data_IF_853360410723
#
_entry.id   IF_853360410723
#
_cell.length_a   1.000
_cell.length_b   1.000
_cell.length_c   1.000
_cell.angle_alpha   90.00
_cell.angle_beta   90.00
_cell.angle_gamma   90.00
#
_symmetry.space_group_name_H-M   'P 1'
#
loop_
_entity.id
_entity.type
_entity.pdbx_description
1 polymer ?
#
# COMPACT_ATOMS: atom_id res chain seq x y z
N UNK A 1 35.60 36.94 19.70
CA UNK A 1 34.79 36.37 18.02
C UNK A 1 35.57 35.03 17.92
N UNK A 2 35.14 34.03 18.80
CA UNK A 2 35.00 32.60 18.93
C UNK A 2 34.30 31.88 19.51
N UNK A 3 33.13 32.79 20.42
CA UNK A 3 31.84 31.63 20.57
C UNK A 3 30.63 31.75 19.78
N UNK A 4 30.52 32.51 18.19
CA UNK A 4 30.00 32.41 17.67
C UNK A 4 30.14 31.75 16.44
N UNK A 5 30.91 31.04 15.87
CA UNK A 5 31.83 29.94 15.22
C UNK A 5 30.86 28.51 15.35
N UNK A 6 30.66 28.25 17.17
CA UNK A 6 30.50 26.70 17.58
C UNK A 6 28.95 26.67 17.37
N UNK A 7 27.93 27.83 17.74
CA UNK A 7 26.65 27.88 17.66
C UNK A 7 26.63 27.27 16.28
N UNK A 8 27.07 28.10 14.70
CA UNK A 8 26.51 27.58 14.08
C UNK A 8 27.00 26.21 12.98
N UNK A 9 28.41 26.13 13.42
CA UNK A 9 28.47 24.35 13.71
C UNK A 9 27.68 23.28 14.23
N UNK A 10 27.07 23.83 15.08
CA UNK A 10 26.03 23.10 15.72
C UNK A 10 24.43 22.42 15.53
N UNK A 11 24.29 23.65 14.51
CA UNK A 11 22.99 23.55 13.76
C UNK A 11 22.75 22.89 12.19
N UNK A 12 24.00 22.35 12.02
CA UNK A 12 24.56 21.65 10.58
C UNK A 12 24.44 20.16 11.14
N UNK A 13 24.18 19.18 12.54
CA UNK A 13 24.64 18.26 12.79
C UNK A 13 23.29 17.46 13.33
N UNK A 14 22.10 18.05 13.17
CA UNK A 14 20.61 17.49 13.03
C UNK A 14 20.58 16.36 11.53
N UNK A 15 20.90 15.39 11.89
CA UNK A 15 20.37 14.26 10.44
C UNK A 15 19.28 15.17 10.03
N UNK A 16 19.02 15.70 9.16
CA UNK A 16 18.12 16.06 8.63
C UNK A 16 17.40 14.57 7.94
N UNK A 17 16.62 14.23 8.76
CA UNK A 17 15.61 13.57 8.48
C UNK A 17 14.73 13.59 7.38
N UNK A 18 15.31 13.62 5.98
CA UNK A 18 15.26 13.80 5.23
C UNK A 18 13.61 12.62 4.61
N UNK A 19 12.08 13.26 4.70
CA UNK A 19 11.37 12.25 4.11
C UNK A 19 11.71 11.57 3.42
N UNK A 20 11.09 10.23 3.82
CA UNK A 20 11.47 8.95 2.50
C UNK A 20 10.27 10.03 1.21
N UNK A 21 10.82 9.56 -0.26
CA UNK A 21 10.16 9.81 -0.93
C UNK A 21 9.81 8.26 -1.46
N UNK A 22 8.91 8.27 -2.31
CA UNK A 22 8.15 6.83 -2.56
C UNK A 22 9.65 5.86 -3.36
N UNK A 23 9.96 5.66 -3.74
CA UNK A 23 11.13 5.20 -4.09
C UNK A 23 12.31 4.80 -3.05
N UNK A 24 12.14 5.41 -1.74
CA UNK A 24 13.26 5.19 -0.45
C UNK A 24 12.05 4.48 0.46
N UNK A 25 10.87 4.39 0.31
CA UNK A 25 10.18 3.35 0.55
C UNK A 25 9.51 2.04 0.60
N UNK A 26 9.67 2.13 -1.73
CA UNK A 26 10.24 0.65 -1.98
C UNK A 26 11.62 0.33 -1.35
N UNK A 27 12.35 0.92 -1.39
CA UNK A 27 13.71 0.13 -1.11
C UNK A 27 13.86 -0.35 -0.04
N UNK A 28 13.30 -0.08 0.93
CA UNK A 28 13.16 0.00 2.18
C UNK A 28 12.45 -1.63 2.65
N UNK A 29 11.41 -1.53 1.91
CA UNK A 29 10.34 -3.12 1.51
C UNK A 29 11.45 -4.08 0.67
N UNK A 30 12.07 -3.55 -0.24
CA UNK A 30 13.40 -4.61 -1.10
C UNK A 30 14.25 -5.38 -0.27
N UNK A 31 14.93 -3.94 0.16
CA UNK A 31 16.46 -4.40 0.80
C UNK A 31 15.93 -4.76 2.28
N UNK A 32 14.55 -4.83 3.08
CA UNK A 32 14.54 -4.51 4.08
C UNK A 32 13.43 -6.49 4.61
N UNK A 33 14.36 -7.25 3.63
CA UNK A 33 13.51 -8.75 3.73
C UNK A 33 12.40 -9.06 4.10
N UNK A 34 11.02 -8.02 3.40
CA UNK A 34 9.64 -8.31 3.44
C UNK A 34 9.48 -9.47 2.31
N UNK A 35 10.22 -9.25 0.78
CA UNK A 35 9.87 -10.01 -0.21
C UNK A 35 10.06 -10.75 0.23
N UNK A 36 8.91 -12.34 -0.77
CA UNK A 36 9.50 -13.68 -0.93
C UNK A 36 9.89 -13.83 -2.16
N UNK A 37 10.08 -14.83 -2.83
CA UNK A 37 10.70 -14.51 -4.11
C UNK A 37 9.61 -14.56 -5.09
N UNK A 38 9.73 -13.80 -6.18
CA UNK A 38 9.15 -13.50 -7.37
C UNK A 38 8.15 -11.83 -6.50
N UNK A 39 8.00 -11.92 -6.00
CA UNK A 39 7.49 -10.55 -5.65
C UNK A 39 8.43 -9.42 -5.72
N UNK A 40 7.16 -8.20 -5.75
CA UNK A 40 8.37 -6.89 -6.02
C UNK A 40 7.39 -5.94 -5.01
N UNK A 41 7.93 -5.24 -4.43
CA UNK A 41 7.21 -3.43 -3.79
C UNK A 41 7.50 -2.75 -4.88
N UNK A 42 6.10 -2.24 -4.73
CA UNK A 42 5.74 -1.18 -5.15
C UNK A 42 4.73 -0.30 -4.71
N UNK A 43 4.82 1.22 -4.61
CA UNK A 43 4.26 2.27 -4.37
C UNK A 43 3.21 2.37 -5.50
N UNK A 44 1.92 2.16 -5.23
CA UNK A 44 0.86 2.55 -6.39
C UNK A 44 0.91 3.98 -6.23
N UNK A 45 1.19 4.81 -5.74
CA UNK A 45 0.72 6.42 -5.94
C UNK A 45 2.01 6.96 -5.34
N UNK A 46 2.47 7.90 -6.05
CA UNK A 46 3.37 8.83 -5.47
C UNK A 46 3.34 10.00 -4.58
N UNK A 47 1.98 9.67 -3.75
CA UNK A 47 1.95 10.26 -2.32
C UNK A 47 1.84 9.90 -1.51
N UNK A 48 2.24 10.53 -0.17
CA UNK A 48 2.02 9.17 1.11
C UNK A 48 0.44 9.53 1.63
N UNK A 49 -0.26 8.43 2.16
CA UNK A 49 -1.59 8.24 2.84
C UNK A 49 -1.14 9.49 4.18
N UNK A 50 -2.20 10.43 4.59
CA UNK A 50 -2.12 11.20 5.82
C UNK A 50 -3.57 10.77 6.54
N UNK A 51 -2.67 10.37 8.02
CA UNK A 51 -3.79 10.28 8.88
C UNK A 51 -3.44 12.05 9.68
N UNK A 52 -4.48 12.27 10.26
CA UNK A 52 -4.32 13.91 10.78
C UNK A 52 -3.11 14.41 10.22
N UNK A 53 -2.01 14.41 10.69
CA UNK A 53 -0.79 15.61 10.65
C UNK A 53 0.45 14.20 10.19
N UNK A 54 0.13 13.01 10.31
CA UNK A 54 1.06 11.43 10.28
C UNK A 54 1.11 11.87 8.69
N UNK A 55 2.36 11.22 7.87
CA UNK A 55 2.15 10.95 6.60
C UNK A 55 2.93 9.48 6.71
N UNK A 56 2.04 8.62 5.85
CA UNK A 56 2.63 7.10 5.48
C UNK A 56 2.83 6.62 3.99
N UNK A 57 4.07 5.64 3.74
CA UNK A 57 4.21 5.76 2.79
C UNK A 57 3.58 3.91 2.50
N UNK A 58 3.15 3.98 1.24
CA UNK A 58 1.85 2.42 2.22
C UNK A 58 2.44 1.88 0.84
N UNK A 59 3.27 0.55 0.90
CA UNK A 59 3.98 -0.01 -0.29
C UNK A 59 3.42 -1.65 -0.22
N UNK A 60 2.94 -1.57 -1.48
CA UNK A 60 2.21 -3.08 -1.93
C UNK A 60 3.44 -3.74 -2.31
N UNK A 61 2.81 -5.02 -1.44
CA UNK A 61 4.07 -6.36 -1.96
C UNK A 61 3.21 -7.15 -2.56
N UNK A 62 3.87 -7.21 -4.04
CA UNK A 62 2.65 -7.62 -5.31
C UNK A 62 3.32 -9.04 -5.96
N UNK A 63 2.69 -9.82 -6.27
CA UNK A 63 3.13 -11.46 -6.90
C UNK A 63 2.22 -11.43 -7.99
N UNK A 64 2.69 -11.44 -9.04
CA UNK A 64 1.70 -11.66 -10.52
C UNK A 64 0.80 -10.30 -10.46
N UNK A 65 0.70 -9.42 -9.97
CA UNK A 65 0.02 -8.11 -9.87
C UNK A 65 -1.22 -8.27 -8.40
N UNK A 66 -1.41 -9.51 -7.94
CA UNK A 66 -2.06 -9.46 -7.03
C UNK A 66 -1.15 -8.90 -5.99
N UNK A 67 -2.15 -8.32 -5.12
CA UNK A 67 -1.38 -7.29 -4.12
C UNK A 67 -1.39 -8.58 -2.67
N UNK A 68 -0.25 -9.07 -2.10
CA UNK A 68 -0.39 -9.94 -1.07
C UNK A 68 -0.30 -9.14 0.03
N UNK A 69 0.36 -8.24 0.23
CA UNK A 69 0.28 -7.23 1.84
C UNK A 69 0.61 -6.14 1.33
N UNK A 70 0.57 -4.80 2.13
CA UNK A 70 0.91 -4.17 2.19
C UNK A 70 1.57 -3.69 3.43
N UNK A 71 2.81 -2.92 3.02
CA UNK A 71 4.05 -2.24 4.55
C UNK A 71 3.47 -0.76 4.88
N UNK A 72 3.25 -0.42 5.71
CA UNK A 72 2.71 1.12 6.05
C UNK A 72 3.69 1.50 6.47
N UNK A 73 4.81 2.24 5.77
CA UNK A 73 5.94 2.86 6.70
C UNK A 73 5.28 4.62 6.61
N UNK A 74 5.77 5.09 8.37
CA UNK A 74 6.25 6.68 8.17
C UNK A 74 7.04 7.29 7.42
N UNK A 75 6.47 8.18 7.06
CA UNK A 75 6.92 8.98 6.40
C UNK A 75 8.63 9.16 6.88
N UNK A 76 8.62 10.05 8.23
CA UNK A 76 9.73 10.78 8.90
C UNK A 76 10.62 9.47 9.01
N UNK A 77 10.66 8.37 9.12
CA UNK A 77 11.92 7.72 9.61
C UNK A 77 11.22 6.43 8.90
N UNK A 78 10.60 6.12 8.23
CA UNK A 78 10.39 4.70 7.46
C UNK A 78 10.36 3.24 8.80
N UNK A 79 9.39 3.93 9.28
CA UNK A 79 9.22 2.73 11.03
C UNK A 79 8.32 2.19 10.55
N UNK A 80 7.66 0.85 10.45
CA UNK A 80 6.68 0.58 10.16
C UNK A 80 5.59 0.61 11.12
N UNK A 81 4.45 1.10 10.61
CA UNK A 81 2.97 1.42 11.16
C UNK A 81 3.06 0.37 12.58
N UNK A 82 3.03 0.46 13.78
CA UNK A 82 2.62 -0.33 15.00
C UNK A 82 0.78 -1.13 14.79
N UNK A 83 1.21 -2.53 14.92
CA UNK A 83 0.64 -3.26 15.37
C UNK A 83 -1.37 -2.42 15.94
N UNK A 84 -1.84 -1.66 15.27
CA UNK A 84 -2.96 -1.20 15.94
C UNK A 84 -4.22 -0.75 15.19
N UNK A 85 -5.69 -0.22 15.63
CA UNK A 85 -6.35 0.28 14.46
C UNK A 85 -6.04 1.47 13.37
N UNK A 86 -5.03 1.84 13.77
CA UNK A 86 -4.53 2.70 12.73
C UNK A 86 -3.73 1.82 11.58
N UNK A 87 -3.11 0.83 11.95
CA UNK A 87 -2.30 0.39 10.72
C UNK A 87 -3.37 -0.76 9.65
N UNK A 88 -4.49 -0.98 10.42
CA UNK A 88 -5.51 -1.39 10.04
C UNK A 88 -6.30 -0.52 8.94
N UNK A 89 -6.89 0.84 9.46
CA UNK A 89 -7.25 1.75 8.75
C UNK A 89 -6.63 2.31 7.75
N UNK A 90 -5.29 2.39 7.78
CA UNK A 90 -4.28 2.71 6.73
C UNK A 90 -4.25 1.58 5.35
N UNK A 91 -4.11 0.59 5.84
CA UNK A 91 -4.43 -0.62 5.01
C UNK A 91 -5.79 -0.32 3.83
N UNK A 92 -6.51 -0.27 4.64
CA UNK A 92 -8.18 -0.43 4.32
C UNK A 92 -8.12 0.77 3.41
N UNK A 93 -7.68 2.04 3.97
CA UNK A 93 -8.24 3.34 3.14
C UNK A 93 -7.34 2.96 1.82
N UNK A 94 -6.06 2.74 1.66
CA UNK A 94 -5.16 2.19 0.93
C UNK A 94 -5.59 0.85 -0.46
N UNK A 95 -6.28 0.28 0.25
CA UNK A 95 -6.59 -1.19 -0.46
C UNK A 95 -8.10 -0.64 -1.06
N UNK A 96 -8.80 0.36 -0.94
CA UNK A 96 -9.82 1.06 -1.57
C UNK A 96 -9.82 1.57 -2.66
N UNK A 97 -8.47 3.08 -2.45
CA UNK A 97 -8.11 3.66 -3.43
C UNK A 97 -7.75 2.83 -4.40
N UNK A 98 -6.87 1.71 -4.57
CA UNK A 98 -6.78 0.95 -5.66
C UNK A 98 -7.77 0.52 -6.17
N UNK A 99 -8.40 -0.66 -5.29
CA UNK A 99 -9.59 -1.13 -6.10
C UNK A 99 -10.45 0.09 -6.70
N UNK A 100 -10.96 1.37 -6.07
CA UNK A 100 -11.75 2.71 -6.92
C UNK A 100 -10.96 2.86 -8.33
N UNK A 101 -9.97 3.06 -8.37
CA UNK A 101 -9.39 3.08 -9.65
C UNK A 101 -9.70 1.81 -10.65
N UNK A 102 -9.36 0.70 -10.08
CA UNK A 102 -9.85 -0.27 -10.69
C UNK A 102 -11.28 -0.15 -11.49
N UNK A 103 -11.69 0.13 -10.40
CA UNK A 103 -13.47 -0.03 -10.89
C UNK A 103 -13.77 0.93 -11.56
N UNK A 104 -13.07 1.89 -12.19
CA UNK A 104 -13.68 2.74 -12.51
C UNK A 104 -13.34 2.79 -14.47
N UNK A 105 -11.69 1.64 -14.46
CA UNK A 105 -11.19 1.44 -15.42
C UNK A 105 -12.25 0.97 -16.45
N UNK A 106 -12.24 1.56 -17.91
CA UNK A 106 -12.79 0.79 -19.26
C UNK A 106 -14.61 0.51 -18.95
N UNK A 107 -14.65 1.43 -18.44
CA UNK A 107 -16.48 1.58 -17.88
C UNK A 107 -17.11 2.97 -18.02
N UNK A 108 -18.61 3.06 -17.86
CA UNK A 108 -18.96 4.11 -17.75
C UNK A 108 -18.96 4.72 -16.04
N UNK A 109 -18.39 6.03 -15.65
CA UNK A 109 -18.55 6.46 -14.29
C UNK A 109 -19.26 7.25 -13.99
N UNK A 110 -20.51 7.08 -13.08
CA UNK A 110 -21.36 7.72 -13.02
C UNK A 110 -21.15 9.62 -12.37
N UNK A 111 -20.38 9.02 -11.78
CA UNK A 111 -19.51 10.37 -10.37
C UNK A 111 -18.73 11.56 -12.02
N UNK A 112 -18.83 12.22 -12.61
CA UNK A 112 -18.12 12.75 -13.60
C UNK A 112 -18.86 14.47 -13.32
N UNK A 113 -17.93 15.49 -13.84
CA UNK A 113 -18.86 16.81 -13.60
C UNK A 113 -19.19 16.59 -15.47
N UNK A 114 -19.20 16.15 -16.31
CA UNK A 114 -20.28 15.96 -17.73
C UNK A 114 -21.98 15.42 -16.92
N UNK A 115 -21.75 14.11 -16.09
CA UNK A 115 -22.87 13.35 -15.40
C UNK A 115 -23.57 14.50 -14.66
N UNK A 116 -23.27 15.73 -13.88
CA UNK A 116 -23.47 16.39 -13.09
C UNK A 116 -24.01 17.34 -13.78
N UNK A 117 -23.05 18.55 -14.76
CA UNK A 117 -24.13 19.16 -15.70
C UNK A 117 -24.96 18.70 -16.52
N UNK A 118 -25.33 17.42 -17.02
CA UNK A 118 -26.39 16.67 -18.13
C UNK A 118 -27.74 16.69 -17.00
N UNK A 119 -27.74 16.40 -15.72
CA UNK A 119 -28.62 16.35 -14.37
C UNK A 119 -29.01 18.01 -14.07
N UNK A 120 -28.38 18.92 -14.15
CA UNK A 120 -28.84 20.12 -13.62
C UNK A 120 -29.49 20.83 -15.01
N UNK A 121 -29.22 20.37 -16.17
CA UNK A 121 -29.69 20.81 -17.42
C UNK A 121 -31.46 20.00 -17.52
N UNK A 122 -31.14 18.92 -17.30
CA UNK A 122 -32.48 17.95 -16.79
C UNK A 122 -33.27 18.08 -15.87
N UNK A 123 -32.76 19.26 -14.62
CA UNK A 123 -33.65 19.84 -13.54
C UNK A 123 -34.07 21.16 -14.22
N UNK A 124 -33.62 22.39 -14.49
CA UNK A 124 -34.25 23.33 -15.24
C UNK A 124 -35.11 23.18 -16.62
N UNK A 125 -35.16 21.62 -17.25
CA UNK A 125 -35.92 21.30 -18.05
C UNK A 125 -37.40 20.84 -17.83
N UNK A 126 -37.03 20.35 -16.04
CA UNK A 126 -38.36 19.66 -15.15
C UNK A 126 -38.58 20.92 -14.72
N UNK A 127 -38.19 21.96 -14.05
CA UNK A 127 -38.49 23.20 -13.95
C UNK A 127 -39.42 23.88 -14.68
N UNK A 128 -38.89 23.61 -15.73
CA UNK A 128 -39.73 24.50 -17.29
C UNK A 128 -41.05 23.44 -17.08
N UNK A 129 -40.93 22.11 -17.22
CA UNK A 129 -42.37 21.48 -17.25
C UNK A 129 -43.40 21.84 -15.96
N UNK A 130 -42.81 22.24 -14.95
CA UNK A 130 -43.94 22.71 -13.97
C UNK A 130 -44.76 23.92 -14.37
N UNK A 131 -43.99 25.05 -15.74
CA UNK A 131 -44.68 25.88 -15.85
C UNK A 131 -46.01 25.53 -16.87
N UNK A 132 -45.63 24.48 -17.86
CA UNK A 132 -46.59 24.14 -18.89
C UNK A 132 -47.55 23.36 -18.27
N UNK A 133 -47.39 22.45 -17.02
CA UNK A 133 -48.10 22.02 -15.27
C UNK A 133 -49.36 23.07 -15.00
N UNK A 134 -48.92 23.94 -15.00
CA UNK A 134 -49.77 25.28 -14.23
C UNK A 134 -50.85 25.70 -15.17
N UNK A 135 -50.09 25.89 -16.89
CA UNK A 135 -51.33 26.14 -17.67
C UNK A 135 -52.14 25.01 -18.36
N UNK A 136 -51.92 24.06 -17.99
CA UNK A 136 -52.67 22.69 -18.17
C UNK A 136 -53.57 22.98 -16.93
N UNK A 137 -53.22 23.43 -15.62
CA UNK A 137 -54.29 23.43 -14.19
C UNK A 137 -55.10 24.62 -14.24
N UNK A 138 -54.84 25.89 -15.22
CA UNK A 138 -55.50 26.52 -14.61
C UNK A 138 -56.65 26.47 -16.15
N UNK A 139 -56.11 25.83 -17.29
CA UNK A 139 -57.32 25.85 -18.32
C UNK A 139 -58.00 24.74 -18.07
N UNK A 140 -57.80 23.52 -17.34
CA UNK A 140 -58.97 22.42 -17.15
C UNK A 140 -59.99 23.41 -16.59
N UNK A 141 -61.26 22.46 -16.58
CA UNK A 141 -62.77 22.80 -16.06
C UNK A 141 -62.90 21.89 -15.06
N UNK A 142 -62.02 20.56 -14.79
CA UNK A 142 -62.92 19.85 -13.26
C UNK A 142 -61.59 19.99 -12.41
N UNK A 143 -62.76 20.08 -11.31
CA UNK A 143 -61.95 20.21 -9.66
C UNK A 143 -61.31 18.81 -9.81
N UNK A 144 -61.56 17.88 -9.53
CA UNK A 144 -61.07 16.16 -9.84
C UNK A 144 -59.66 16.39 -10.92
N UNK A 145 -59.50 17.00 -11.60
CA UNK A 145 -58.31 17.07 -12.77
C UNK A 145 -57.29 17.95 -12.39
N UNK A 146 -57.63 19.29 -11.49
CA UNK A 146 -57.07 20.47 -10.72
C UNK A 146 -56.35 19.50 -9.86
N UNK A 147 -57.14 18.79 -9.00
CA UNK A 147 -56.19 18.26 -7.68
C UNK A 147 -54.87 16.94 -8.49
N UNK A 148 -55.49 16.33 -9.50
CA UNK A 148 -54.41 15.31 -10.09
C UNK A 148 -53.52 15.90 -10.89
N UNK A 149 -53.51 17.38 -11.55
CA UNK A 149 -52.05 18.26 -11.89
C UNK A 149 -51.64 19.03 -10.76
N UNK A 150 -52.32 19.59 -9.47
CA UNK A 150 -51.78 19.78 -8.35
C UNK A 150 -51.05 18.58 -7.70
N UNK A 151 -50.80 17.34 -8.31
CA UNK A 151 -50.03 16.31 -7.45
C UNK A 151 -48.93 15.95 -8.96
N UNK A 152 -49.09 16.36 -9.94
CA UNK A 152 -47.96 16.30 -10.71
C UNK A 152 -47.21 17.18 -10.55
N UNK A 153 -47.58 18.48 -10.48
CA UNK A 153 -46.76 19.61 -10.00
C UNK A 153 -45.81 19.63 -8.66
N UNK A 154 -46.48 18.89 -7.84
CA UNK A 154 -45.70 18.42 -6.48
C UNK A 154 -44.43 17.28 -6.87
N UNK A 155 -45.10 16.45 -7.47
CA UNK A 155 -43.99 15.32 -7.72
C UNK A 155 -42.66 16.08 -8.72
N UNK A 156 -43.03 16.94 -9.88
CA UNK A 156 -42.06 17.77 -10.10
C UNK A 156 -41.12 18.37 -9.49
N UNK A 157 -41.97 19.39 -8.77
CA UNK A 157 -40.76 20.21 -8.08
C UNK A 157 -39.96 19.26 -6.52
N UNK A 158 -40.46 17.66 -6.79
CA UNK A 158 -39.39 16.66 -5.77
C UNK A 158 -38.83 16.34 -6.54
N UNK A 159 -38.82 16.13 -7.97
CA UNK A 159 -38.18 15.29 -9.12
C UNK A 159 -36.63 16.12 -8.93
N UNK A 160 -37.24 17.73 -9.50
CA UNK A 160 -36.37 18.90 -9.66
C UNK A 160 -35.41 19.01 -8.19
N UNK A 161 -35.69 18.68 -7.29
CA UNK A 161 -34.60 19.25 -5.99
C UNK A 161 -34.09 18.07 -6.29
N UNK A 162 -34.50 16.42 -6.15
CA UNK A 162 -33.98 15.13 -5.63
C UNK A 162 -32.53 15.18 -6.85
N UNK A 163 -33.15 15.55 -8.52
CA UNK A 163 -32.23 15.67 -9.42
C UNK A 163 -30.72 16.71 -9.05
N UNK A 164 -31.38 17.93 -8.59
CA UNK A 164 -30.40 19.06 -8.34
C UNK A 164 -29.32 18.68 -7.18
N UNK A 165 -29.78 17.58 -6.58
CA UNK A 165 -28.89 16.89 -5.01
C UNK A 165 -28.09 15.78 -5.61
N UNK A 166 -28.60 15.09 -6.47
CA UNK A 166 -27.74 14.07 -6.88
C UNK A 166 -26.28 14.27 -7.99
N UNK A 167 -27.15 15.53 -8.69
CA UNK A 167 -25.90 16.38 -9.39
C UNK A 167 -25.05 17.52 -8.46
N UNK A 168 -25.24 17.67 -7.04
CA UNK A 168 -24.28 18.02 -6.29
C UNK A 168 -23.64 17.40 -5.75
N UNK A 169 -24.00 16.14 -5.10
CA UNK A 169 -23.51 14.63 -4.69
C UNK A 169 -22.43 14.57 -5.84
N UNK A 170 -22.67 14.15 -7.16
CA UNK A 170 -21.34 13.72 -8.10
C UNK A 170 -20.26 14.91 -8.43
N UNK A 171 -20.75 16.11 -8.21
CA UNK A 171 -20.19 17.42 -7.93
C UNK A 171 -18.89 17.02 -6.81
N UNK A 172 -19.69 16.84 -5.84
CA UNK A 172 -18.37 16.99 -4.44
C UNK A 172 -17.42 15.64 -4.60
N UNK A 173 -18.29 14.15 -5.15
CA UNK A 173 -17.80 13.19 -5.13
C UNK A 173 -16.40 13.43 -6.01
N UNK A 174 -17.04 13.90 -7.50
CA UNK A 174 -15.79 13.94 -8.64
C UNK A 174 -14.57 14.54 -7.95
N UNK A 175 -14.90 15.95 -7.00
CA UNK A 175 -13.60 16.91 -6.57
C UNK A 175 -12.96 15.88 -5.43
N UNK A 176 -13.49 15.05 -5.02
CA UNK A 176 -13.11 14.30 -3.53
C UNK A 176 -12.48 13.41 -4.58
N UNK A 177 -12.80 12.63 -5.41
CA UNK A 177 -12.02 11.38 -5.80
C UNK A 177 -10.82 12.31 -6.70
N UNK A 178 -10.79 13.64 -7.19
CA UNK A 178 -10.06 13.92 -7.89
C UNK A 178 -8.50 14.44 -6.71
N UNK A 179 -9.04 14.79 -5.82
CA UNK A 179 -8.56 15.11 -4.52
C UNK A 179 -7.39 14.36 -4.09
N UNK A 180 -8.10 12.48 -4.04
CA UNK A 180 -7.50 11.58 -3.37
C UNK A 180 -6.74 11.01 -4.50
N UNK A 181 -6.83 11.16 -6.10
CA UNK A 181 -6.05 10.88 -7.18
C UNK A 181 -4.75 11.37 -7.67
N UNK A 182 -4.99 12.71 -6.91
CA UNK A 182 -3.73 14.19 -7.71
C UNK A 182 -3.48 14.81 -6.57
N UNK A 183 -4.25 14.57 -5.34
CA UNK A 183 -3.61 16.17 -4.61
C UNK A 183 -3.25 15.67 -3.13
N UNK A 184 -4.24 14.76 -2.47
CA UNK A 184 -3.74 14.01 -0.94
C UNK A 184 -4.63 12.70 -0.87
N UNK A 185 -4.10 11.89 0.03
CA UNK A 185 -4.76 10.50 0.07
C UNK A 185 -5.04 11.03 1.86
N UNK A 186 -6.01 11.13 2.50
CA UNK A 186 -6.10 10.91 3.40
C UNK A 186 -7.32 9.39 4.16
N UNK A 187 -6.59 9.28 5.56
CA UNK A 187 -7.54 7.94 5.91
C UNK A 187 -9.20 8.15 6.12
N UNK A 188 -9.49 9.40 6.71
CA UNK A 188 -10.80 9.62 6.81
C UNK A 188 -11.52 9.47 5.52
N UNK A 189 -11.15 10.43 4.50
CA UNK A 189 -11.64 10.50 2.93
C UNK A 189 -11.42 9.40 2.24
N UNK A 190 -10.74 8.45 2.27
CA UNK A 190 -10.82 7.14 1.83
C UNK A 190 -11.60 6.18 2.12
N UNK A 191 -12.04 6.35 3.74
CA UNK A 191 -12.81 5.56 4.24
C UNK A 191 -14.46 5.82 4.20
N UNK A 192 -14.71 7.56 4.16
CA UNK A 192 -15.70 7.61 3.82
C UNK A 192 -16.75 7.29 2.63
N UNK A 193 -16.09 7.23 1.57
CA UNK A 193 -16.64 6.87 0.18
C UNK A 193 -17.23 5.90 -0.04
N UNK A 194 -17.46 4.66 0.90
CA UNK A 194 -18.27 3.74 0.27
C UNK A 194 -19.80 4.61 1.24
N UNK A 195 -19.93 5.38 2.18
CA UNK A 195 -21.38 5.78 2.34
C UNK A 195 -21.77 7.04 1.29
N UNK A 196 -20.87 7.52 1.15
CA UNK A 196 -20.96 8.62 0.28
C UNK A 196 -21.60 8.22 -1.26
N UNK A 197 -20.97 6.78 -1.80
CA UNK A 197 -20.98 6.39 -2.96
C UNK A 197 -22.76 5.84 -2.75
N UNK A 198 -23.03 5.14 -1.79
CA UNK A 198 -24.23 4.50 -1.40
C UNK A 198 -25.52 5.40 -1.42
N UNK A 199 -25.10 6.70 -0.21
CA UNK A 199 -25.95 7.77 -0.72
C UNK A 199 -26.29 7.83 -2.11
N UNK A 200 -25.58 8.55 -3.14
CA UNK A 200 -25.57 8.52 -4.20
C UNK A 200 -26.87 7.42 -5.38
N UNK A 201 -26.02 6.00 -5.08
CA UNK A 201 -26.83 5.40 -5.24
C UNK A 201 -28.53 4.99 -4.99
N UNK A 202 -28.86 5.10 -3.97
CA UNK A 202 -30.09 4.95 -3.24
C UNK A 202 -30.90 6.48 -3.84
N UNK A 203 -29.80 7.65 -3.70
CA UNK A 203 -31.02 8.62 -4.18
C UNK A 203 -31.22 8.52 -5.70
N UNK A 204 -30.30 8.04 -6.69
CA UNK A 204 -30.31 7.91 -8.24
C UNK A 204 -31.44 6.38 -8.27
N UNK A 205 -31.73 5.74 -7.34
CA UNK A 205 -33.05 4.52 -7.53
C UNK A 205 -34.22 5.18 -7.60
N UNK A 206 -33.93 5.98 -6.23
CA UNK A 206 -35.24 6.99 -5.91
C UNK A 206 -35.60 7.84 -7.10
N UNK A 207 -34.83 8.29 -7.89
CA UNK A 207 -35.51 8.54 -8.91
C UNK A 207 -35.98 8.24 -9.99
N UNK A 208 -35.68 7.18 -10.12
CA UNK A 208 -35.97 6.21 -11.34
C UNK A 208 -37.12 5.94 -11.37
N UNK A 209 -37.41 5.66 -9.94
CA UNK A 209 -39.11 5.33 -9.00
C UNK A 209 -40.03 6.22 -9.29
N UNK A 210 -39.15 7.48 -8.97
CA UNK A 210 -40.44 8.45 -8.65
C UNK A 210 -40.52 9.35 -10.52
N UNK A 211 -39.60 8.86 -10.89
CA UNK A 211 -40.17 9.11 -12.65
C UNK A 211 -40.95 8.46 -13.26
N UNK A 212 -41.36 7.37 -12.98
CA UNK A 212 -41.92 6.34 -13.48
C UNK A 212 -43.80 6.42 -13.05
N UNK A 213 -43.44 7.18 -11.53
CA UNK A 213 -44.32 7.44 -11.05
C UNK A 213 -44.74 8.66 -11.59
N UNK A 214 -44.11 9.29 -11.84
CA UNK A 214 -44.21 10.88 -12.24
C UNK A 214 -45.19 10.60 -14.08
N UNK A 215 -44.54 9.74 -14.93
CA UNK A 215 -44.97 9.00 -16.20
C UNK A 215 -46.36 8.70 -16.08
N UNK A 216 -46.22 7.38 -15.26
CA UNK A 216 -48.04 7.31 -14.69
C UNK A 216 -49.03 8.01 -14.64
N UNK A 217 -48.52 9.12 -13.88
CA UNK A 217 -49.72 10.07 -13.05
C UNK A 217 -49.80 11.08 -14.40
N UNK A 218 -48.48 11.15 -15.16
CA UNK A 218 -48.84 11.87 -16.47
C UNK A 218 -50.03 11.44 -17.28
N UNK A 219 -49.65 9.61 -17.28
CA UNK A 219 -50.47 9.39 -18.77
C UNK A 219 -51.97 8.78 -18.09
N UNK A 220 -52.19 9.09 -16.98
CA UNK A 220 -53.64 9.14 -16.48
C UNK A 220 -54.48 10.45 -16.46
N UNK A 221 -53.48 11.38 -16.46
CA UNK A 221 -54.37 13.03 -16.51
C UNK A 221 -53.86 13.18 -18.02
N UNK A 222 -53.63 12.73 -18.89
CA UNK A 222 -53.77 12.99 -20.50
C UNK A 222 -55.09 12.17 -20.71
N UNK A 223 -55.27 10.86 -20.71
CA UNK A 223 -56.16 10.28 -20.59
C UNK A 223 -57.71 10.53 -20.07
N UNK A 224 -57.42 11.44 -18.52
CA UNK A 224 -58.63 12.26 -18.37
C UNK A 224 -59.07 13.00 -19.21
N UNK A 225 -57.94 14.20 -19.80
CA UNK A 225 -58.03 15.25 -20.59
C UNK A 225 -59.28 14.98 -21.81
N UNK A 226 -58.15 14.16 -22.55
CA UNK A 226 -58.83 13.05 -23.71
C UNK A 226 -60.05 12.64 -23.28
N UNK A 227 -60.98 12.62 -22.57
CA UNK A 227 -62.68 12.30 -22.34
C UNK A 227 -63.09 13.34 -21.90
N UNK A 228 -62.36 14.42 -21.78
CA UNK A 228 -63.68 15.99 -21.43
C UNK A 228 -64.47 16.22 -22.57
N UNK A 229 -65.71 16.00 -22.07
CA UNK A 229 -66.71 16.73 -23.30
C UNK A 229 -67.17 18.26 -23.49
N UNK A 230 -66.58 19.01 -22.45
CA UNK A 230 -66.68 20.66 -21.88
C UNK A 230 -65.53 21.30 -23.15
N UNK A 231 -64.04 20.36 -23.61
CA UNK A 231 -63.11 21.54 -24.45
C UNK A 231 -63.00 20.97 -25.59
N UNK A 232 -62.55 21.61 -26.53
CA UNK A 232 -62.86 21.10 -27.83
C UNK A 232 -61.63 20.75 -28.54
N UNK A 233 -61.07 20.07 -29.45
CA UNK A 233 -60.45 19.09 -30.48
C UNK A 233 -59.14 20.15 -30.03
N UNK A 234 -59.24 21.33 -30.20
CA UNK A 234 -57.44 21.92 -30.84
C UNK A 234 -57.22 22.11 -29.36
N UNK A 235 -58.14 22.61 -28.64
CA UNK A 235 -58.10 22.82 -27.18
C UNK A 235 -57.22 21.37 -26.05
N UNK A 236 -57.98 19.83 -26.84
CA UNK A 236 -57.46 19.02 -25.90
C UNK A 236 -55.98 19.15 -26.72
N UNK A 237 -55.81 19.31 -27.53
CA UNK A 237 -54.66 19.01 -28.46
C UNK A 237 -53.34 19.95 -27.84
N UNK A 238 -53.56 21.16 -27.34
CA UNK A 238 -52.70 21.81 -27.12
C UNK A 238 -52.78 21.08 -26.09
N UNK A 239 -53.38 20.89 -24.92
CA UNK A 239 -53.55 20.74 -23.31
C UNK A 239 -52.26 19.34 -23.15
N UNK A 240 -52.80 18.31 -24.17
CA UNK A 240 -52.19 16.97 -24.03
C UNK A 240 -50.44 17.25 -24.93
N UNK A 241 -50.16 18.27 -25.56
CA UNK A 241 -48.97 18.34 -26.13
C UNK A 241 -48.09 19.40 -24.67
N UNK A 242 -48.49 20.33 -23.85
CA UNK A 242 -47.66 21.00 -22.35
C UNK A 242 -47.41 19.66 -21.91
N UNK A 243 -48.35 18.63 -21.72
CA UNK A 243 -47.92 17.84 -21.01
C UNK A 243 -47.17 16.61 -21.10
N UNK A 244 -45.77 16.81 -21.80
CA UNK A 244 -44.63 16.57 -22.75
C UNK A 244 -43.36 16.97 -21.91
N UNK A 245 -43.25 15.75 -21.43
CA UNK A 245 -42.20 15.97 -20.20
C UNK A 245 -41.00 17.15 -20.31
N UNK A 246 -40.19 16.90 -21.53
CA UNK A 246 -39.05 17.52 -21.53
C UNK A 246 -38.95 18.27 -23.38
N UNK A 247 -40.33 18.75 -23.97
CA UNK A 247 -40.27 19.18 -25.34
C UNK A 247 -39.83 18.51 -26.32
N UNK A 248 -39.26 17.13 -25.94
CA UNK A 248 -39.12 16.29 -27.22
C UNK A 248 -40.40 14.96 -26.66
N UNK A 249 -41.39 14.11 -27.73
CA UNK A 249 -41.53 12.84 -26.83
C UNK A 249 -41.15 11.74 -26.04
N UNK A 250 -40.36 12.24 -25.64
CA UNK A 250 -39.77 11.80 -24.58
C UNK A 250 -40.46 11.59 -23.13
N UNK A 251 -40.21 10.80 -22.07
CA UNK A 251 -40.90 10.27 -21.32
C UNK A 251 -39.70 11.04 -19.98
N UNK A 252 -39.87 11.12 -18.57
CA UNK A 252 -38.97 11.52 -17.60
C UNK A 252 -37.84 10.42 -16.98
N UNK A 253 -38.65 8.82 -17.22
CA UNK A 253 -37.96 8.00 -17.07
C UNK A 253 -36.72 7.40 -18.24
N UNK A 254 -37.16 7.67 -19.81
CA UNK A 254 -36.50 8.07 -20.83
C UNK A 254 -35.50 8.63 -20.45
N UNK A 255 -35.54 9.96 -20.08
CA UNK A 255 -33.94 10.66 -19.75
C UNK A 255 -33.35 10.41 -18.84
N UNK A 256 -33.75 9.68 -17.80
CA UNK A 256 -33.20 9.68 -16.65
C UNK A 256 -32.71 7.79 -17.00
N UNK A 257 -32.72 7.39 -17.63
CA UNK A 257 -32.59 5.63 -17.76
C UNK A 257 -30.93 5.24 -17.71
N UNK A 258 -30.36 6.53 -18.45
CA UNK A 258 -28.79 6.62 -18.60
C UNK A 258 -28.09 6.68 -17.76
N UNK A 259 -28.49 7.64 -16.79
CA UNK A 259 -27.95 7.59 -15.53
C UNK A 259 -28.10 6.30 -14.03
N UNK A 260 -29.06 6.25 -14.26
CA UNK A 260 -29.81 5.37 -13.09
C UNK A 260 -29.48 4.21 -13.97
N UNK A 261 -29.62 3.75 -15.20
CA UNK A 261 -28.60 2.25 -15.43
C UNK A 261 -27.11 2.26 -14.95
N UNK A 262 -26.35 3.16 -15.27
CA UNK A 262 -24.88 3.32 -14.87
C UNK A 262 -24.48 3.55 -13.39
N UNK A 263 -25.66 4.06 -12.67
CA UNK A 263 -25.51 4.04 -11.54
C UNK A 263 -26.08 2.94 -10.57
N UNK A 264 -26.85 1.84 -11.30
CA UNK A 264 -26.98 0.59 -10.46
C UNK A 264 -26.25 -0.56 -10.72
N UNK A 265 -25.32 -0.40 -12.12
CA UNK A 265 -23.88 -0.93 -12.41
C UNK A 265 -22.78 -0.44 -11.81
N UNK A 266 -22.63 1.00 -11.43
CA UNK A 266 -21.43 1.03 -10.55
C UNK A 266 -21.75 1.06 -8.79
N UNK A 267 -23.32 0.41 -8.66
CA UNK A 267 -23.15 0.20 -6.90
C UNK A 267 -22.99 -1.33 -6.78
N UNK A 268 -23.56 -1.82 -7.99
CA UNK A 268 -22.96 -3.14 -7.89
C UNK A 268 -21.80 -3.86 -7.71
N UNK A 269 -20.91 -2.87 -8.39
CA UNK A 269 -19.17 -3.22 -8.81
C UNK A 269 -18.71 -3.04 -7.13
N UNK A 270 -19.02 -0.99 -6.43
CA UNK A 270 -18.78 -0.74 -5.18
C UNK A 270 -19.26 -1.45 -4.24
N UNK A 271 -20.52 -2.03 -3.98
CA UNK A 271 -20.75 -2.71 -2.88
C UNK A 271 -19.92 -3.93 -2.83
N UNK A 272 -19.87 -4.78 -4.43
CA UNK A 272 -18.93 -6.03 -4.32
C UNK A 272 -17.47 -5.62 -3.33
N UNK A 273 -16.83 -4.80 -3.86
CA UNK A 273 -15.55 -3.90 -3.44
C UNK A 273 -15.32 -4.03 -1.94
N UNK A 274 -16.89 -3.19 -1.31
CA UNK A 274 -16.51 -2.84 -0.13
C UNK A 274 -17.12 -3.86 0.65
N UNK A 275 -18.25 -4.42 0.19
CA UNK A 275 -18.56 -5.56 1.23
C UNK A 275 -17.25 -7.00 1.31
N UNK A 276 -16.44 -7.22 0.92
CA UNK A 276 -15.06 -7.62 0.96
C UNK A 276 -13.94 -6.88 1.49
N UNK A 277 -13.73 -5.45 1.71
CA UNK A 277 -12.67 -4.86 2.42
C UNK A 277 -12.35 -5.45 3.69
N UNK A 278 -13.12 -5.73 4.91
CA UNK A 278 -13.16 -6.23 6.24
C UNK A 278 -12.18 -7.36 6.52
N UNK A 279 -12.29 -8.47 5.13
CA UNK A 279 -12.05 -9.51 5.13
C UNK A 279 -10.62 -9.65 4.75
N UNK A 280 -10.42 -8.47 3.19
CA UNK A 280 -9.54 -8.28 2.39
C UNK A 280 -8.47 -7.67 3.34
N UNK A 281 -8.63 -6.96 3.86
CA UNK A 281 -7.72 -6.08 4.91
C UNK A 281 -6.79 -6.56 6.48
N UNK A 282 -8.49 -7.89 6.87
CA UNK A 282 -6.87 -8.16 7.44
C UNK A 282 -6.42 -9.54 7.44
N UNK A 283 -6.87 -9.65 5.70
CA UNK A 283 -5.97 -10.98 5.59
C UNK A 283 -4.71 -10.02 4.78
N UNK A 284 -4.56 -8.80 4.48
CA UNK A 284 -3.44 -8.49 4.15
C UNK A 284 -2.73 -7.75 5.88
N UNK A 285 -3.32 -7.67 6.59
CA UNK A 285 -2.15 -7.77 7.96
C UNK A 285 -2.15 -8.66 8.16
N UNK A 286 -2.71 -9.62 8.39
CA UNK A 286 -2.10 -11.12 8.86
C UNK A 286 -0.80 -11.65 7.90
N UNK A 287 -1.09 -11.46 6.54
CA UNK A 287 0.41 -11.22 5.52
C UNK A 287 1.36 -10.50 6.10
N UNK A 288 1.07 -9.21 6.62
CA UNK A 288 1.99 -8.21 7.09
C UNK A 288 2.76 -8.99 8.23
N UNK A 289 1.99 -8.75 8.94
CA UNK A 289 2.15 -9.66 10.51
C UNK A 289 3.35 -11.12 10.20
N UNK A 290 3.15 -11.98 9.04
CA UNK A 290 3.88 -13.04 8.69
C UNK A 290 5.58 -12.70 8.15
N UNK A 291 5.18 -11.62 6.78
CA UNK A 291 6.37 -10.58 6.98
C UNK A 291 7.20 -9.72 7.94
N UNK A 292 6.75 -9.09 8.97
CA UNK A 292 7.30 -8.59 10.32
C UNK A 292 8.24 -9.80 10.70
N UNK A 293 7.55 -11.19 10.92
CA UNK A 293 7.94 -12.17 11.64
C UNK A 293 9.24 -12.69 10.47
N UNK A 294 9.36 -12.67 8.99
CA UNK A 294 9.80 -13.32 8.13
C UNK A 294 11.52 -11.90 8.41
N UNK A 295 11.23 -11.04 8.61
CA UNK A 295 12.28 -9.86 8.48
C UNK A 295 13.26 -10.30 10.38
N UNK A 296 12.58 -10.46 11.04
CA UNK A 296 13.35 -10.80 12.39
C UNK A 296 13.83 -12.31 11.97
N UNK A 297 13.43 -13.41 11.15
CA UNK A 297 14.07 -14.75 11.20
C UNK A 297 15.00 -14.68 10.77
N UNK A 298 14.86 -13.47 9.48
CA UNK A 298 16.18 -13.42 8.27
C UNK A 298 17.11 -12.95 8.94
N UNK A 299 17.00 -11.76 10.11
CA UNK A 299 18.15 -11.39 10.49
C UNK A 299 19.10 -12.01 11.81
N UNK A 300 18.33 -13.04 12.35
CA UNK A 300 18.72 -13.91 12.95
C UNK A 300 19.67 -14.59 12.48
N UNK A 301 19.19 -15.47 11.46
CA UNK A 301 19.87 -15.87 10.63
C UNK A 301 21.29 -15.44 9.79
N UNK A 302 20.70 -14.47 9.11
CA UNK A 302 21.45 -14.29 7.64
C UNK A 302 22.05 -12.69 7.95
N UNK A 303 21.37 -12.10 9.44
CA UNK A 303 21.70 -10.85 9.14
C UNK A 303 22.82 -10.67 9.94
N UNK A 304 23.63 -9.18 10.10
CA UNK A 304 25.02 -9.02 10.88
C UNK A 304 24.54 -8.87 12.49
N UNK A 305 25.53 -9.21 13.18
CA UNK A 305 25.19 -9.13 14.52
C UNK A 305 26.53 -8.75 15.37
N UNK A 306 26.47 -7.41 15.73
CA UNK A 306 27.68 -6.57 16.38
C UNK A 306 27.83 -7.76 18.00
N UNK A 307 26.65 -7.95 18.44
CA UNK A 307 26.90 -9.20 19.74
C UNK A 307 27.41 -10.17 19.13
N UNK A 308 27.12 -10.93 18.59
CA UNK A 308 27.81 -12.19 17.69
C UNK A 308 28.98 -12.20 17.42
N UNK A 309 29.24 -11.03 16.91
CA UNK A 309 30.79 -10.64 16.11
C UNK A 309 31.25 -10.78 17.36
N UNK A 310 31.67 -9.83 18.34
CA UNK A 310 32.29 -9.73 19.51
C UNK A 310 32.29 -11.00 20.29
N UNK A 311 31.56 -12.18 20.58
CA UNK A 311 31.54 -13.51 21.01
C UNK A 311 32.31 -14.40 20.55
N UNK A 312 32.67 -14.47 18.55
CA UNK A 312 32.61 -15.27 18.09
C UNK A 312 33.50 -15.24 16.94
N UNK A 313 33.88 -13.88 16.38
CA UNK A 313 34.57 -13.49 15.61
C UNK A 313 33.46 -13.67 14.10
N UNK A 314 32.85 -14.06 14.08
CA UNK A 314 32.02 -14.20 12.85
C UNK A 314 30.29 -12.63 13.19
N UNK A 315 31.04 -12.40 11.38
CA UNK A 315 29.72 -11.29 11.68
C UNK A 315 28.05 -11.76 11.64
N UNK A 316 27.96 -12.64 10.98
CA UNK A 316 26.76 -13.48 11.42
C UNK A 316 26.46 -14.98 11.73
N UNK A 317 25.18 -15.51 11.72
CA UNK A 317 25.34 -17.08 12.13
C UNK A 317 25.26 -18.04 10.82
N UNK A 318 25.04 -17.31 9.58
CA UNK A 318 25.32 -18.08 8.53
C UNK A 318 26.72 -18.27 8.28
N UNK A 319 27.32 -17.28 8.69
CA UNK A 319 29.01 -17.42 8.41
C UNK A 319 29.67 -18.18 9.29
N UNK A 320 29.04 -18.21 10.36
CA UNK A 320 29.65 -18.90 11.77
C UNK A 320 29.15 -20.71 11.66
N UNK A 321 28.23 -20.74 10.98
CA UNK A 321 27.64 -22.56 10.54
C UNK A 321 28.16 -22.78 9.22
N UNK A 322 28.80 -21.75 8.48
CA UNK A 322 29.28 -22.36 6.79
C UNK A 322 31.09 -22.84 7.50
N UNK A 323 31.60 -21.75 8.68
CA UNK A 323 32.69 -22.02 8.65
C UNK A 323 33.17 -23.27 9.87
N UNK A 324 32.13 -23.18 10.88
CA UNK A 324 32.27 -23.89 11.47
C UNK A 324 31.68 -25.75 11.34
N UNK A 325 30.90 -25.74 11.11
CA UNK A 325 30.57 -27.35 10.42
C UNK A 325 30.80 -27.41 8.94
N UNK A 326 31.49 -26.75 8.40
CA UNK A 326 32.68 -27.13 7.01
C UNK A 326 33.38 -28.37 8.17
N UNK A 327 33.58 -29.70 7.01
CA UNK A 327 34.07 -31.06 7.20
C UNK A 327 35.44 -30.69 7.36
N UNK A 328 35.96 -29.64 6.77
CA UNK A 328 37.72 -29.53 6.61
C UNK A 328 38.17 -28.83 8.20
N UNK A 329 36.94 -28.18 8.86
CA UNK A 329 37.26 -27.71 10.64
C UNK A 329 36.22 -28.49 11.65
N UNK A 330 35.49 -28.83 11.13
CA UNK A 330 34.53 -29.89 12.16
C UNK A 330 35.28 -30.36 12.92
N UNK A 331 36.52 -31.03 12.79
CA UNK A 331 37.25 -31.80 13.65
C UNK A 331 38.02 -31.22 14.37
N UNK A 332 38.33 -30.11 14.12
CA UNK A 332 39.48 -29.56 15.14
C UNK A 332 39.14 -28.95 16.13
N UNK A 333 37.56 -28.68 16.03
CA UNK A 333 36.49 -28.10 17.43
C UNK A 333 36.70 -28.45 18.78
N UNK A 334 36.83 -29.00 20.25
CA UNK A 334 37.12 -29.54 21.01
C UNK A 334 35.56 -29.98 21.51
N UNK A 335 34.47 -28.95 21.29
CA UNK A 335 33.01 -29.35 21.77
C UNK A 335 32.50 -29.97 20.65
N UNK A 336 32.54 -30.96 20.58
CA UNK A 336 32.26 -31.96 19.11
C UNK A 336 30.20 -32.15 19.53
N UNK A 337 29.49 -31.80 21.36
CA UNK A 337 28.27 -31.86 21.04
C UNK A 337 27.51 -30.44 20.74
N UNK A 338 28.23 -29.87 21.17
CA UNK A 338 27.89 -28.25 20.90
C UNK A 338 28.03 -27.90 19.38
N UNK A 339 28.65 -29.02 18.40
CA UNK A 339 28.93 -28.65 17.51
C UNK A 339 27.89 -29.24 16.56
N UNK A 340 27.64 -30.80 17.17
CA UNK A 340 26.21 -31.48 16.68
C UNK A 340 24.98 -30.66 16.52
N UNK A 341 24.88 -30.52 17.89
CA UNK A 341 23.48 -29.11 18.42
C UNK A 341 23.26 -27.96 17.37
N UNK A 342 24.82 -27.99 16.90
CA UNK A 342 25.07 -26.38 15.96
C UNK A 342 24.69 -26.98 14.84
N UNK A 343 24.61 -27.67 14.24
CA UNK A 343 23.71 -28.80 12.89
C UNK A 343 23.04 -28.68 12.76
N UNK A 344 22.20 -29.34 13.79
CA UNK A 344 21.09 -30.06 14.34
C UNK A 344 19.55 -27.92 14.08
N UNK A 345 20.30 -27.43 15.14
CA UNK A 345 19.73 -26.15 14.98
C UNK A 345 20.14 -25.33 13.64
N UNK A 346 20.83 -25.09 13.24
CA UNK A 346 20.60 -24.35 11.85
C UNK A 346 19.80 -24.98 10.76
N UNK A 347 20.33 -26.61 10.39
CA UNK A 347 19.27 -26.96 9.63
C UNK A 347 17.96 -26.89 9.64
N UNK A 348 17.40 -27.57 11.04
CA UNK A 348 15.80 -26.92 11.34
C UNK A 348 15.43 -25.84 11.20
N UNK A 349 16.51 -24.54 11.53
CA UNK A 349 15.87 -23.25 11.50
C UNK A 349 16.16 -22.67 9.93
N UNK A 350 16.94 -22.93 9.19
CA UNK A 350 16.74 -22.80 7.62
C UNK A 350 15.34 -23.66 7.26
N UNK A 351 15.34 -24.82 7.27
CA UNK A 351 14.10 -25.51 6.93
C UNK A 351 12.87 -25.01 7.65
N UNK A 352 12.47 -24.38 8.61
CA UNK A 352 11.57 -23.80 9.44
C UNK A 352 11.18 -22.09 8.14
N UNK A 353 12.63 -21.45 8.29
CA UNK A 353 12.56 -20.60 7.50
C UNK A 353 11.50 -20.63 6.06
N UNK A 354 12.57 -21.74 5.81
CA UNK A 354 11.81 -21.72 3.85
C UNK A 354 10.07 -22.42 4.02
N UNK A 355 9.89 -23.03 5.16
CA UNK A 355 8.42 -23.70 5.47
C UNK A 355 7.75 -22.55 5.71
N UNK A 356 7.79 -21.24 5.82
CA UNK A 356 7.76 -19.76 5.93
C UNK A 356 6.91 -19.88 8.07
N UNK A 357 7.29 -20.30 8.39
CA UNK A 357 7.46 -20.54 10.03
C UNK A 357 8.71 -20.12 10.76
N UNK A 358 8.12 -18.44 10.24
CA UNK A 358 9.33 -17.68 10.62
C UNK A 358 9.54 -17.50 12.13
N UNK A 359 8.27 -17.55 13.05
CA UNK A 359 8.86 -17.61 14.23
C UNK A 359 9.52 -18.60 14.86
N UNK A 360 9.17 -19.75 14.46
CA UNK A 360 10.15 -20.92 15.07
C UNK A 360 11.62 -20.91 14.28
N UNK A 361 11.48 -20.74 12.52
CA UNK A 361 13.01 -20.15 12.13
C UNK A 361 13.79 -19.60 13.70
N UNK A 362 13.66 -18.40 13.67
CA UNK A 362 14.06 -17.17 14.63
C UNK A 362 14.28 -17.92 15.94
N UNK A 363 13.87 -19.09 17.06
CA UNK A 363 13.60 -19.20 18.26
C UNK A 363 14.63 -20.48 17.62
N UNK A 364 15.22 -20.99 16.88
CA UNK A 364 16.08 -21.64 16.32
C UNK A 364 17.29 -21.29 16.12
N UNK A 365 17.30 -20.14 15.19
CA UNK A 365 18.02 -19.67 14.94
C UNK A 365 18.91 -18.99 16.41
N UNK A 366 18.45 -18.26 17.12
CA UNK A 366 18.95 -17.95 18.44
C UNK A 366 19.72 -19.00 19.44
N UNK A 367 18.97 -20.38 18.98
CA UNK A 367 19.67 -21.60 19.83
C UNK A 367 21.55 -21.43 19.16
N UNK A 368 20.96 -21.92 17.74
CA UNK A 368 22.14 -22.02 17.22
C UNK A 368 23.06 -20.96 17.17
N UNK A 369 22.80 -19.80 17.32
CA UNK A 369 24.14 -18.59 17.86
C UNK A 369 24.10 -19.02 19.27
N UNK A 370 23.48 -19.32 20.22
CA UNK A 370 24.13 -20.12 21.74
C UNK A 370 24.74 -21.10 20.87
N UNK A 371 24.88 -22.37 20.56
CA UNK A 371 25.95 -23.08 20.20
C UNK A 371 27.19 -22.76 19.55
N UNK A 372 27.22 -21.97 18.81
CA UNK A 372 28.27 -21.32 17.88
C UNK A 372 28.92 -20.37 18.94
N UNK A 373 28.78 -19.88 19.71
CA UNK A 373 29.00 -19.08 20.43
C UNK A 373 29.83 -20.18 21.74
N UNK A 374 29.16 -21.31 22.10
CA UNK A 374 29.61 -22.49 22.72
C UNK A 374 31.17 -23.09 22.36
N UNK A 375 30.82 -23.62 21.01
CA UNK A 375 31.74 -24.05 19.59
C UNK A 375 33.11 -22.95 19.92
N UNK A 376 33.03 -21.81 19.61
CA UNK A 376 34.39 -20.86 19.66
C UNK A 376 34.29 -20.74 21.13
N UNK A 377 34.28 -20.27 21.95
CA UNK A 377 34.44 -20.61 23.37
C UNK A 377 34.96 -21.46 24.08
N UNK A 378 34.93 -22.73 23.79
CA UNK A 378 35.84 -24.33 24.07
C UNK A 378 36.87 -24.24 23.47
N UNK A 379 36.89 -24.09 21.87
CA UNK A 379 38.21 -23.59 21.25
C UNK A 379 38.07 -24.67 20.51
N UNK A 380 39.74 -25.00 20.02
CA UNK A 380 40.35 -26.12 18.86
C UNK A 380 40.77 -27.16 19.96
N UNK A 381 40.72 -28.51 19.17
CA UNK A 381 41.85 -28.92 19.83
C UNK A 381 43.01 -28.80 19.58
N UNK A 382 44.02 -28.54 20.54
CA UNK A 382 45.82 -28.73 21.14
C UNK A 382 45.92 -29.74 19.99
N UNK A 383 46.36 -29.42 18.51
CA UNK A 383 47.34 -30.10 17.96
C UNK A 383 48.55 -30.71 18.63
N UNK A 384 48.78 -32.22 18.68
CA UNK A 384 49.54 -32.57 19.08
C UNK A 384 50.80 -32.21 18.35
N UNK A 385 52.25 -31.99 18.47
CA UNK A 385 52.79 -31.27 17.47
C UNK A 385 53.72 -32.35 17.69
N UNK A 386 53.48 -32.89 16.56
CA UNK A 386 54.69 -34.14 16.40
C UNK A 386 55.36 -33.82 15.24
N UNK A 387 54.56 -33.14 14.14
CA UNK A 387 55.07 -32.81 12.74
C UNK A 387 55.66 -31.77 12.25
N UNK A 388 55.33 -30.46 13.49
CA UNK A 388 55.45 -29.60 12.82
C UNK A 388 57.53 -29.29 13.65
N UNK A 389 57.46 -29.58 14.75
CA UNK A 389 58.98 -29.94 15.54
C UNK A 389 60.08 -30.11 14.61
N UNK A 390 60.01 -31.02 13.64
CA UNK A 390 60.81 -31.77 12.62
C UNK A 390 61.40 -30.70 11.56
N UNK A 391 60.05 -29.86 11.19
CA UNK A 391 60.59 -28.98 10.28
C UNK A 391 60.29 -27.73 10.41
N UNK A 392 60.42 -27.22 11.72
CA UNK A 392 61.19 -25.99 11.89
C UNK A 392 62.73 -25.99 12.86
N UNK A 393 62.65 -26.99 12.89
CA UNK A 393 64.23 -27.24 13.80
C UNK A 393 65.13 -27.52 12.64
N UNK A 394 64.91 -28.33 11.34
CA UNK A 394 65.46 -27.90 9.91
C UNK A 394 65.57 -26.58 9.47
N UNK A 395 64.51 -25.58 9.69
CA UNK A 395 64.52 -24.28 8.86
C UNK A 395 64.87 -23.43 9.80
N UNK A 396 64.92 -23.37 11.45
CA UNK A 396 66.11 -22.81 11.76
C UNK A 396 67.27 -22.94 12.03
N UNK A 397 67.40 -24.25 11.94
CA UNK A 397 69.14 -24.46 12.11
C UNK A 397 69.58 -24.14 9.97
N UNK A 398 68.83 -24.17 9.27
CA UNK A 398 69.43 -23.23 7.91
C UNK A 398 69.51 -22.14 7.97
N UNK A 399 68.22 -21.28 8.47
CA UNK A 399 68.86 -19.66 8.49
C UNK A 399 69.55 -19.47 9.58
N UNK A 400 69.37 -20.15 11.13
CA UNK A 400 70.91 -19.78 11.71
C UNK A 400 72.34 -19.93 10.96
N UNK A 401 72.57 -21.13 10.37
CA UNK A 401 73.64 -21.63 9.58
C UNK A 401 74.01 -20.16 8.51
N UNK A 402 73.11 -20.13 7.65
CA UNK A 402 73.05 -18.83 6.37
C UNK A 402 73.64 -17.87 7.19
N UNK A 403 73.43 -17.14 8.57
CA UNK A 403 73.42 -15.99 8.84
C UNK A 403 74.74 -16.27 9.69
N UNK A 404 75.26 -17.33 10.31
CA UNK A 404 76.19 -17.16 10.28
C UNK A 404 77.43 -17.35 9.48
N UNK A 405 77.31 -18.32 8.05
CA UNK A 405 78.12 -17.65 7.60
C UNK A 405 78.11 -16.94 6.49
N UNK A 406 77.45 -15.92 6.61
CA UNK A 406 77.52 -14.37 6.25
C UNK A 406 78.08 -13.79 6.97
N UNK A 407 78.39 -13.83 8.46
CA UNK A 407 78.85 -12.81 9.55
C UNK A 407 80.41 -13.33 9.34
N UNK A 408 80.93 -14.37 9.19
CA UNK A 408 82.16 -15.21 8.84
C UNK A 408 82.57 -14.60 7.50
N UNK A 409 82.05 -14.51 6.52
CA UNK A 409 82.25 -14.19 5.17
C UNK A 409 82.49 -12.83 5.49
N UNK A 410 81.89 -11.53 5.86
CA UNK A 410 81.80 -10.49 6.07
C UNK A 410 82.92 -10.34 7.61
N UNK A 411 83.78 -11.51 8.33
CA UNK A 411 84.38 -10.83 9.30
C UNK A 411 85.91 -11.25 8.38
N UNK A 412 86.01 -12.52 7.60
CA UNK A 412 87.02 -12.90 6.89
C UNK A 412 87.32 -11.34 5.39
N UNK A 413 86.27 -10.58 5.58
CA UNK A 413 86.18 -9.25 4.45
C UNK A 413 86.46 -8.28 4.84
N UNK A 414 86.68 -7.86 6.13
CA UNK A 414 86.62 -7.20 7.16
C UNK A 414 88.24 -7.04 7.40
N UNK A 415 88.72 -8.00 7.22
CA UNK A 415 90.02 -8.07 8.02
C UNK A 415 91.08 -8.30 6.57
N UNK A 416 90.28 -8.02 5.44
CA UNK A 416 91.06 -7.96 3.96
C UNK A 416 91.07 -6.48 3.64
N UNK A 417 91.04 -5.64 4.17
CA UNK A 417 90.69 -4.39 3.59
C UNK A 417 92.28 -3.54 3.54
N UNK A 418 92.43 -2.86 2.67
CA UNK A 418 93.80 -2.88 2.11
C UNK A 418 94.25 -1.55 3.14
N UNK A 419 95.29 -1.16 3.86
CA UNK A 419 95.65 0.17 4.57
C UNK A 419 95.45 1.12 3.97
N UNK A 420 94.91 2.62 4.00
CA UNK A 420 95.05 3.64 2.83
C UNK A 420 96.54 3.89 2.90
N UNK A 421 96.90 3.94 1.87
CA UNK A 421 98.07 4.96 1.31
C UNK A 421 98.29 6.03 1.80
N UNK A 422 99.14 6.19 2.89
CA UNK A 422 99.34 7.81 3.08
C UNK A 422 99.91 8.53 1.63
N UNK A 423 99.14 9.57 0.90
CA UNK A 423 99.66 10.54 0.34
C UNK A 423 101.09 11.09 1.24
N UNK A 424 102.47 11.66 0.74
CA UNK A 424 102.97 12.57 1.48
C UNK A 424 103.75 13.40 -0.21
#
# INVERSE_FOLDING_TARGET
MKGILVIILAILLIPSVLALQGIDAENAVAIGNYLEQGERAVVYKSLPLMNGAVKYWLVSVLQNDAIRTIVPLADKDGVLVPKSVLRTNVISANYLVQRLAVIKTGVPWLVSLTTSNSLDELANAVDNEQFDVDIVAETVPSSSLKLSISSLKGKLATISTEIRSASKSIQDLSARETSLFNVSITVDDALSLPDEYADLFDRMSYLKDSAAEYDNMVSAVKNEIATLNTIDAQEKSQLLGLLSPLGSNQSLSSALSTYTSVSADNAQRVSTEYASLPTKASALEAELDLRVLRVAAYNVLYGEDKSFKTATNFFSLENAAITLLDSSNAELFVNQSALSNLRGAWESAENAFAKRQYSTAKDLGEKAKGFAKQVVNDGVRESSSSALEQNLVSGAALVLGGLAFILIVRFAWSQLKPKPIDES
#
